data_IF_198801289159
#
_entry.id   IF_198801289159
#
_cell.length_a   1.000
_cell.length_b   1.000
_cell.length_c   1.000
_cell.angle_alpha   90.00
_cell.angle_beta   90.00
_cell.angle_gamma   90.00
#
_symmetry.space_group_name_H-M   'P 1'
#
loop_
_entity.id
_entity.type
_entity.pdbx_description
1 polymer ?
#
# COMPACT_ATOMS: atom_id res chain seq x y z
N UNK A 1 -0.99 -6.61 20.84
CA UNK A 1 -0.16 -7.62 20.21
C UNK A 1 0.29 -6.86 18.81
N UNK A 2 1.60 -7.51 18.69
CA UNK A 2 2.60 -6.50 17.63
C UNK A 2 2.61 -7.04 16.36
N UNK A 3 2.01 -5.94 15.50
CA UNK A 3 2.21 -6.29 13.75
C UNK A 3 3.71 -5.68 13.78
N UNK A 4 4.35 -7.10 13.46
CA UNK A 4 5.80 -6.57 12.76
C UNK A 4 5.81 -6.07 11.69
N UNK A 5 6.07 -4.28 12.14
CA UNK A 5 6.72 -3.20 11.31
C UNK A 5 7.62 -3.60 10.39
N UNK A 6 7.13 -4.24 9.22
CA UNK A 6 8.80 -4.55 8.19
C UNK A 6 9.66 -3.35 7.79
N UNK A 7 9.21 -2.17 7.74
CA UNK A 7 9.25 -0.15 7.32
C UNK A 7 11.36 -0.85 6.42
N UNK A 8 11.77 -1.36 6.97
CA UNK A 8 13.47 -1.31 7.10
C UNK A 8 14.04 -2.16 6.09
N UNK A 9 13.23 -3.10 5.93
CA UNK A 9 13.96 -4.97 4.86
C UNK A 9 13.44 -5.08 3.58
N UNK A 10 14.02 -4.65 2.88
CA UNK A 10 13.93 -5.24 1.44
C UNK A 10 13.09 -6.69 1.48
N UNK A 11 11.71 -6.56 1.33
CA UNK A 11 11.30 -8.34 1.52
C UNK A 11 11.21 -8.70 0.13
N UNK A 12 11.19 -9.61 -0.25
CA UNK A 12 11.14 -10.24 -1.78
C UNK A 12 9.65 -10.59 -1.86
N UNK A 13 8.30 -9.92 -1.40
CA UNK A 13 7.51 -9.74 -1.25
C UNK A 13 7.17 -9.17 -2.76
N UNK A 14 6.11 -9.97 -3.30
CA UNK A 14 5.90 -9.35 -5.06
C UNK A 14 4.40 -9.60 -4.57
N UNK A 15 3.61 -8.65 -5.41
CA UNK A 15 2.33 -8.79 -5.33
C UNK A 15 1.99 -8.63 -7.18
N UNK A 16 0.70 -9.87 -7.46
CA UNK A 16 0.16 -9.22 -8.48
C UNK A 16 -1.14 -8.80 -8.70
N UNK A 17 -1.07 -7.88 -9.43
CA UNK A 17 -2.58 -6.69 -9.04
C UNK A 17 -3.47 -6.71 -10.69
N UNK A 18 -4.28 -6.76 -9.93
CA UNK A 18 -5.36 -6.60 -11.22
C UNK A 18 -6.07 -5.27 -10.94
N UNK A 19 -6.69 -4.63 -11.79
CA UNK A 19 -7.75 -3.53 -12.11
C UNK A 19 -8.91 -3.70 -12.84
N UNK A 20 -9.50 -2.74 -12.13
CA UNK A 20 -11.05 -3.36 -12.10
C UNK A 20 -11.62 -1.19 -12.64
N UNK A 21 -11.15 -1.04 -13.44
CA UNK A 21 -12.21 0.47 -13.75
C UNK A 21 -13.30 0.37 -13.68
N UNK A 22 -13.84 1.55 -12.59
CA UNK A 22 -15.47 1.85 -12.95
C UNK A 22 -15.63 2.99 -13.67
N UNK A 23 -16.82 3.63 -13.67
CA UNK A 23 -16.81 5.32 -13.87
C UNK A 23 -16.59 6.21 -12.93
N UNK A 24 -16.11 5.66 -11.76
CA UNK A 24 -15.65 6.51 -10.47
C UNK A 24 -14.56 6.23 -9.27
N UNK A 25 -14.34 5.11 -9.33
CA UNK A 25 -13.75 4.32 -8.95
C UNK A 25 -12.60 3.75 -9.46
N UNK A 26 -11.31 2.68 -9.17
CA UNK A 26 -10.71 1.91 -9.57
C UNK A 26 -10.19 1.06 -8.42
N UNK A 27 -10.54 -0.44 -8.96
CA UNK A 27 -10.98 -1.31 -7.67
C UNK A 27 -9.55 -1.89 -8.21
N UNK A 28 -8.47 -1.84 -6.88
CA UNK A 28 -7.09 -3.52 -7.11
C UNK A 28 -7.57 -4.49 -6.92
N UNK A 29 -7.36 -5.54 -7.11
CA UNK A 29 -6.77 -6.74 -6.70
C UNK A 29 -5.73 -6.78 -6.50
N UNK A 30 -5.14 -7.70 -5.28
CA UNK A 30 -4.55 -7.95 -4.80
C UNK A 30 -3.45 -9.43 -4.34
N UNK A 31 -2.92 -9.92 -4.84
CA UNK A 31 -2.71 -11.16 -4.93
C UNK A 31 -0.79 -11.56 -3.99
N UNK A 32 -0.46 -11.61 -3.12
CA UNK A 32 0.81 -11.52 -2.66
C UNK A 32 1.48 -12.63 -2.26
N UNK A 33 2.66 -13.19 -2.46
CA UNK A 33 2.99 -14.57 -2.34
C UNK A 33 3.32 -14.71 -0.98
N UNK A 34 3.74 -16.03 -1.08
CA UNK A 34 4.09 -16.26 0.75
C UNK A 34 4.76 -16.21 1.43
N UNK A 35 5.91 -14.55 1.19
CA UNK A 35 6.54 -14.07 1.61
C UNK A 35 6.26 -13.21 2.71
N UNK A 36 6.57 -13.36 3.94
CA UNK A 36 6.61 -12.46 5.02
C UNK A 36 6.23 -10.71 4.70
N UNK A 37 4.98 -10.40 5.58
CA UNK A 37 4.49 -8.71 4.65
C UNK A 37 3.60 -8.44 5.34
N UNK A 38 3.28 -6.96 5.46
CA UNK A 38 2.36 -6.50 6.05
C UNK A 38 0.74 -6.37 5.57
N UNK A 39 1.41 -6.97 4.20
CA UNK A 39 -0.20 -7.79 3.42
C UNK A 39 -0.41 -9.06 4.07
N UNK A 40 0.61 -10.10 4.19
CA UNK A 40 0.32 -10.85 4.31
C UNK A 40 -0.20 -11.05 5.51
N UNK A 41 0.26 -10.30 6.48
CA UNK A 41 -0.01 -10.77 7.89
C UNK A 41 -1.49 -10.00 8.16
N UNK A 42 -2.18 -8.85 7.25
CA UNK A 42 -3.62 -8.46 7.13
C UNK A 42 -4.38 -9.88 6.25
N UNK A 43 -3.95 -10.52 5.69
CA UNK A 43 -4.36 -11.36 4.60
C UNK A 43 -5.10 -12.54 5.71
N UNK A 44 -3.82 -13.18 6.72
CA UNK A 44 -3.95 -14.15 7.56
C UNK A 44 -4.93 -13.84 9.05
N UNK A 45 -4.87 -12.64 8.94
CA UNK A 45 -5.83 -12.46 10.06
C UNK A 45 -7.42 -11.72 10.04
N UNK A 46 -7.54 -10.98 8.81
CA UNK A 46 -8.33 -10.36 8.38
C UNK A 46 -9.29 -11.37 6.97
N UNK A 47 -8.85 -12.39 6.47
CA UNK A 47 -9.38 -13.42 5.17
C UNK A 47 -9.14 -11.99 4.02
N UNK A 48 -9.73 -12.08 3.17
CA UNK A 48 -9.97 -11.90 1.94
C UNK A 48 -10.95 -10.54 1.95
N UNK A 49 -10.50 -8.99 1.80
CA UNK A 49 -11.32 -8.21 2.07
C UNK A 49 -10.55 -6.48 1.54
N UNK A 50 -11.55 -5.38 2.25
CA UNK A 50 -10.94 -4.51 1.87
C UNK A 50 -9.88 -3.80 2.92
N UNK A 51 -8.33 -3.54 2.22
CA UNK A 51 -7.35 -3.21 2.86
C UNK A 51 -7.35 -1.98 3.21
N UNK A 52 -7.33 -1.19 2.13
CA UNK A 52 -7.34 0.27 1.96
C UNK A 52 -7.94 1.20 1.11
N UNK A 53 -7.65 2.52 1.28
CA UNK A 53 -8.29 3.57 0.03
C UNK A 53 -7.50 4.32 -0.65
N UNK A 54 -7.01 4.21 -1.67
CA UNK A 54 -5.89 5.03 -2.50
C UNK A 54 -6.65 6.10 -2.98
N UNK A 55 -5.92 7.56 -2.37
CA UNK A 55 -6.08 8.60 -3.56
C UNK A 55 -4.60 9.34 -4.11
N UNK A 56 -4.88 9.46 -5.80
CA UNK A 56 -4.53 10.28 -6.29
C UNK A 56 -4.37 11.70 -5.92
N UNK A 57 -2.86 12.25 -5.83
CA UNK A 57 -2.65 13.14 -5.02
C UNK A 57 -1.51 14.58 -5.94
N UNK A 58 -1.64 15.37 -6.16
CA UNK A 58 -0.57 16.39 -6.85
C UNK A 58 0.67 16.04 -6.32
N UNK A 59 1.04 15.92 -5.22
CA UNK A 59 2.29 15.87 -4.54
C UNK A 59 2.26 15.29 -3.52
N UNK A 60 2.84 14.40 -2.99
CA UNK A 60 2.49 13.37 -1.89
C UNK A 60 3.69 13.87 -0.98
N UNK A 61 4.60 14.73 -1.44
CA UNK A 61 5.62 15.17 -0.08
C UNK A 61 4.33 16.46 0.72
N UNK A 62 3.61 16.95 -0.29
CA UNK A 62 2.81 18.55 0.68
C UNK A 62 1.81 17.64 1.48
N UNK A 63 1.45 16.34 0.46
CA UNK A 63 0.35 15.40 1.45
C UNK A 63 0.56 14.98 2.82
N UNK A 64 2.00 14.75 2.91
CA UNK A 64 2.97 14.52 3.78
C UNK A 64 2.97 14.91 5.04
N UNK A 65 3.84 16.10 4.75
CA UNK A 65 3.35 17.34 5.70
C UNK A 65 2.21 17.73 6.02
N UNK A 66 1.45 17.68 5.36
CA UNK A 66 -0.34 17.87 6.13
C UNK A 66 -0.57 17.00 6.75
N UNK A 67 -0.32 15.69 6.53
CA UNK A 67 -0.69 14.50 7.05
C UNK A 67 0.12 14.09 8.77
N UNK A 68 1.31 14.36 8.71
CA UNK A 68 1.93 14.09 10.09
C UNK A 68 1.68 15.46 10.81
N UNK A 69 1.55 16.64 10.51
CA UNK A 69 0.79 17.26 11.43
C UNK A 69 -0.36 17.18 11.82
N UNK A 70 -0.83 16.44 11.64
CA UNK A 70 -2.49 15.56 12.10
C UNK A 70 -2.82 14.44 13.19
N UNK A 71 -1.18 13.92 12.85
CA UNK A 71 -0.64 12.57 13.88
C UNK A 71 -0.78 11.57 13.06
N UNK A 72 -0.92 11.19 11.78
CA UNK A 72 -0.77 10.15 10.70
C UNK A 72 0.83 9.72 10.98
N UNK A 73 1.22 9.02 11.19
CA UNK A 73 2.42 8.43 11.03
C UNK A 73 2.49 7.49 9.29
N UNK A 74 3.60 7.82 8.83
CA UNK A 74 4.05 7.29 7.64
C UNK A 74 4.41 5.69 8.07
N UNK A 75 3.92 4.68 7.35
CA UNK A 75 3.89 3.30 7.43
C UNK A 75 4.41 2.31 6.47
N UNK A 76 4.30 2.48 5.45
CA UNK A 76 4.84 2.88 4.02
C UNK A 76 5.25 3.08 3.19
N UNK A 77 6.47 3.03 1.97
CA UNK A 77 6.24 3.78 1.23
C UNK A 77 6.88 2.88 0.14
N UNK A 78 7.19 2.97 -1.21
CA UNK A 78 7.57 2.58 -2.61
C UNK A 78 7.30 3.77 -3.90
N UNK A 79 7.97 2.98 -4.82
CA UNK A 79 8.01 2.97 -6.18
C UNK A 79 7.70 2.52 -7.03
N UNK A 80 6.55 2.75 -8.25
CA UNK A 80 6.16 1.79 -9.25
C UNK A 80 7.23 1.65 -10.40
N UNK A 81 7.73 0.56 -10.24
CA UNK A 81 8.73 0.07 -11.19
C UNK A 81 8.32 -0.44 -12.95
N UNK A 82 7.06 -0.09 -12.43
CA UNK A 82 6.37 -0.41 -14.17
C UNK A 82 6.40 0.55 -14.99
N UNK A 83 5.86 0.43 -16.44
CA UNK A 83 5.35 1.22 -17.59
C UNK A 83 4.95 2.61 -17.13
N UNK A 84 4.15 2.63 -16.26
CA UNK A 84 4.14 4.22 -15.15
C UNK A 84 4.83 4.71 -14.18
N UNK A 85 6.03 4.99 -14.05
CA UNK A 85 6.50 5.45 -12.95
C UNK A 85 5.69 6.35 -12.18
N UNK A 86 5.85 5.92 -11.02
CA UNK A 86 5.18 6.61 -9.62
C UNK A 86 5.59 6.02 -8.32
N UNK A 87 5.40 6.69 -7.60
CA UNK A 87 5.64 6.49 -5.68
C UNK A 87 4.08 6.55 -5.53
N UNK A 88 4.09 5.88 -4.34
CA UNK A 88 2.97 5.59 -2.91
C UNK A 88 3.61 5.72 -1.45
N UNK A 89 2.35 6.05 -1.27
CA UNK A 89 2.66 6.45 0.97
C UNK A 89 1.39 5.72 1.27
N UNK A 90 1.69 5.24 2.24
CA UNK A 90 0.82 4.87 3.44
C UNK A 90 0.62 4.53 4.36
#
# INVERSE_FOLDING_TARGET
MNSNFWGAHHSDTQSRLIFIDTLSIQIELMEVNDEPSTMWDYLEWNWEGFQNFVFVVDKIATCLESMAKRVYQLLQSGEFKSVNKGCYVY
#
